data_IF_784240757780
#
_entry.id   IF_784240757780
#
_cell.length_a   1.000
_cell.length_b   1.000
_cell.length_c   1.000
_cell.angle_alpha   90.00
_cell.angle_beta   90.00
_cell.angle_gamma   90.00
#
_symmetry.space_group_name_H-M   'P 1'
#
loop_
_entity.id
_entity.type
_entity.pdbx_description
1 polymer ?
#
# COMPACT_ATOMS: atom_id res chain seq x y z
N UNK A 1 25.84 -9.80 -35.13
CA UNK A 1 24.63 -9.46 -34.80
C UNK A 1 24.75 -8.42 -34.29
N UNK A 2 24.13 -6.98 -33.68
CA UNK A 2 23.97 -6.39 -32.98
C UNK A 2 22.51 -6.22 -32.65
N UNK A 3 21.81 -6.75 -31.24
CA UNK A 3 20.72 -6.96 -30.67
C UNK A 3 20.17 -5.59 -30.57
N UNK A 4 19.25 -5.16 -31.61
CA UNK A 4 18.49 -4.05 -31.23
C UNK A 4 17.96 -3.83 -29.38
N UNK A 5 18.18 -3.05 -29.03
CA UNK A 5 17.95 -2.59 -27.67
C UNK A 5 16.77 -2.12 -27.48
N UNK A 6 15.39 -2.23 -27.26
CA UNK A 6 14.39 -1.31 -26.51
C UNK A 6 14.67 0.11 -25.60
N UNK A 7 14.70 1.49 -25.91
CA UNK A 7 14.45 2.27 -25.27
C UNK A 7 13.20 3.18 -25.31
N UNK A 8 12.81 3.15 -24.09
CA UNK A 8 11.58 3.66 -23.35
C UNK A 8 12.12 5.33 -23.49
N UNK A 9 11.52 6.08 -24.41
CA UNK A 9 11.22 7.38 -24.00
C UNK A 9 10.76 8.00 -22.28
N UNK A 10 9.95 7.80 -22.03
CA UNK A 10 9.23 8.41 -20.71
C UNK A 10 10.58 7.24 -19.61
N UNK A 11 11.17 6.83 -19.82
CA UNK A 11 11.69 5.97 -18.36
C UNK A 11 11.68 7.15 -17.01
N UNK A 12 11.99 8.22 -17.49
CA UNK A 12 12.77 9.63 -16.11
C UNK A 12 11.48 9.89 -15.63
N UNK A 13 9.80 10.18 -16.69
CA UNK A 13 8.78 10.24 -15.76
C UNK A 13 8.09 8.97 -15.19
N UNK A 14 8.28 7.87 -15.38
CA UNK A 14 8.05 6.42 -14.89
C UNK A 14 9.24 6.56 -13.50
N UNK A 15 10.10 6.75 -13.36
CA UNK A 15 10.92 7.04 -12.28
C UNK A 15 10.66 8.00 -11.09
N UNK A 16 10.32 8.99 -11.75
CA UNK A 16 9.81 10.07 -10.96
C UNK A 16 8.34 9.60 -10.67
N UNK A 17 7.74 9.14 -11.06
CA UNK A 17 6.04 8.97 -10.73
C UNK A 17 6.09 7.71 -9.76
N UNK A 18 7.08 6.52 -9.73
CA UNK A 18 7.52 5.89 -8.63
C UNK A 18 7.32 6.44 -7.36
N UNK A 19 8.96 7.09 -7.37
CA UNK A 19 9.01 7.89 -6.52
C UNK A 19 8.38 8.80 -5.60
N UNK A 20 7.14 9.58 -6.25
CA UNK A 20 6.02 9.84 -5.75
C UNK A 20 5.47 9.19 -5.30
N UNK A 21 4.75 8.33 -5.99
CA UNK A 21 3.81 6.78 -4.84
C UNK A 21 4.40 6.05 -3.79
N UNK A 22 5.36 6.01 -3.83
CA UNK A 22 6.37 5.73 -2.43
C UNK A 22 6.83 6.88 -1.35
N UNK A 23 6.69 8.14 -1.77
CA UNK A 23 6.34 9.24 -0.57
C UNK A 23 5.39 9.11 -0.10
N UNK A 24 4.18 8.95 -0.96
CA UNK A 24 2.40 8.92 -0.72
C UNK A 24 2.15 7.86 0.04
N UNK A 25 2.74 6.13 0.04
CA UNK A 25 2.89 5.19 0.63
C UNK A 25 3.50 5.76 1.91
N UNK A 26 4.42 6.07 2.05
CA UNK A 26 5.56 6.81 3.76
C UNK A 26 4.12 7.64 3.98
N UNK A 27 3.40 8.59 3.74
CA UNK A 27 2.76 9.35 4.60
C UNK A 27 1.74 8.92 5.05
N UNK A 28 1.17 7.48 4.26
CA UNK A 28 -0.25 6.38 4.26
C UNK A 28 0.24 5.93 6.05
N UNK A 29 1.88 5.33 5.59
CA UNK A 29 2.20 4.47 7.00
C UNK A 29 2.70 5.12 8.04
N UNK A 30 3.17 6.74 7.79
CA UNK A 30 3.14 7.75 9.46
C UNK A 30 1.82 7.90 9.99
N UNK A 31 0.44 8.15 9.13
CA UNK A 31 -0.83 8.10 9.86
C UNK A 31 -1.21 6.90 10.49
N UNK A 32 -1.14 5.93 9.79
CA UNK A 32 -1.97 4.70 9.86
C UNK A 32 -0.58 4.31 11.20
N UNK A 33 0.69 4.59 11.70
CA UNK A 33 0.94 4.44 12.62
C UNK A 33 0.75 5.41 14.19
N UNK A 34 0.32 6.86 13.61
CA UNK A 34 -0.25 7.80 14.60
C UNK A 34 -1.79 7.01 14.91
N UNK A 35 -2.60 6.45 14.53
CA UNK A 35 -3.90 5.99 14.21
C UNK A 35 -3.74 4.69 15.29
N UNK A 36 -3.16 4.04 14.97
CA UNK A 36 -2.68 3.03 15.83
C UNK A 36 -2.45 3.01 17.17
N UNK A 37 -1.46 3.78 17.37
CA UNK A 37 -1.31 4.61 18.54
C UNK A 37 -2.22 5.30 19.45
N UNK A 38 -3.33 6.00 19.05
CA UNK A 38 -4.05 6.38 19.53
C UNK A 38 -5.36 5.31 19.99
N UNK A 39 -5.49 4.53 19.11
CA UNK A 39 -6.46 3.60 19.17
C UNK A 39 -5.89 2.86 20.25
N UNK A 40 -4.71 2.54 20.88
CA UNK A 40 -3.96 1.85 21.66
C UNK A 40 -4.40 2.52 23.31
N UNK A 41 -4.24 3.93 23.29
CA UNK A 41 -4.42 4.80 24.58
C UNK A 41 -5.92 4.89 24.37
N UNK A 42 -6.96 4.70 23.84
CA UNK A 42 -8.07 4.63 23.74
C UNK A 42 -8.20 3.57 25.01
N UNK A 43 -8.36 2.25 23.89
CA UNK A 43 -8.35 1.37 24.67
C UNK A 43 -7.79 1.12 26.08
N UNK A 44 -6.81 1.96 26.86
CA UNK A 44 -6.10 1.34 27.57
C UNK A 44 -7.07 2.60 29.19
N UNK A 45 -7.27 4.01 27.92
CA UNK A 45 -8.33 4.55 29.19
C UNK A 45 -9.37 3.76 29.03
N UNK A 46 -10.18 3.08 28.07
CA UNK A 46 -11.28 2.55 28.23
C UNK A 46 -11.47 0.98 29.49
N UNK A 47 -10.06 0.57 29.71
CA UNK A 47 -9.28 -0.35 30.74
C UNK A 47 -9.57 0.18 32.30
N UNK A 48 -8.87 1.47 31.97
CA UNK A 48 -8.79 2.11 33.40
C UNK A 48 -10.28 2.84 34.06
N UNK A 49 -11.00 2.99 32.97
CA UNK A 49 -12.71 3.93 32.94
C UNK A 49 -13.18 2.42 33.84
N UNK A 50 -13.19 1.37 33.20
CA UNK A 50 -13.75 -0.17 33.55
C UNK A 50 -13.25 -0.70 34.74
N UNK A 51 -12.00 -0.21 35.31
CA UNK A 51 -11.36 -0.57 36.55
C UNK A 51 -12.12 0.39 37.95
N UNK A 52 -11.81 1.88 37.56
CA UNK A 52 -12.24 2.21 38.44
C UNK A 52 -13.68 2.72 38.48
N UNK A 53 -14.39 1.81 37.76
CA UNK A 53 -15.42 1.66 37.95
C UNK A 53 -16.20 0.54 38.93
N UNK A 54 -15.43 -0.50 38.26
CA UNK A 54 -15.36 -1.71 38.98
C UNK A 54 -14.60 -1.74 40.98
N UNK A 55 -14.15 -0.65 40.95
CA UNK A 55 -13.18 -0.53 42.28
C UNK A 55 -14.92 0.61 42.92
N UNK A 56 -14.95 1.45 42.73
CA UNK A 56 -15.92 2.30 42.68
C UNK A 56 -17.52 1.44 43.27
N UNK A 57 -17.96 -0.02 42.65
CA UNK A 57 -18.63 -0.47 42.71
C UNK A 57 -18.23 -1.33 44.17
N UNK A 58 -17.31 -1.90 44.33
CA UNK A 58 -16.78 -2.91 45.75
C UNK A 58 -16.80 -1.76 46.77
N UNK A 59 -16.00 -0.80 46.66
CA UNK A 59 -16.51 0.65 47.67
C UNK A 59 -17.72 0.74 48.40
N UNK A 60 -18.88 0.65 47.25
CA UNK A 60 -20.47 0.90 47.76
C UNK A 60 -20.41 -0.18 48.22
N UNK A 61 -20.60 -0.77 47.69
CA UNK A 61 -20.93 -2.45 48.45
C UNK A 61 -20.82 -2.68 50.00
N UNK A 62 -19.40 -2.06 50.39
CA UNK A 62 -19.01 -1.79 51.81
C UNK A 62 -18.27 -3.82 51.73
N UNK A 63 -17.59 -3.54 52.85
CA UNK A 63 -16.63 -5.09 53.68
C UNK A 63 -18.56 -5.68 54.22
N UNK A 64 -19.13 -6.31 53.85
CA UNK A 64 -19.92 -7.11 55.18
C UNK A 64 -18.98 -8.21 55.29
N UNK A 65 -18.70 -7.18 56.78
CA UNK A 65 -17.69 -7.96 57.62
C UNK A 65 -18.99 -8.36 58.80
N UNK A 66 -18.65 -9.58 58.83
CA UNK A 66 -19.70 -10.13 60.06
C UNK A 66 -19.71 -9.58 60.95
N UNK A 67 -21.30 -9.36 61.36
CA UNK A 67 -21.56 -8.21 62.55
C UNK A 67 -21.37 -6.63 63.02
N UNK A 68 -21.91 -5.82 62.07
CA UNK A 68 -22.03 -4.59 62.16
C UNK A 68 -22.22 -3.25 60.75
N UNK A 69 -22.63 -2.60 61.10
CA UNK A 69 -22.87 -1.65 59.84
C UNK A 69 -21.62 -0.90 59.16
N UNK A 70 -21.82 -1.82 57.88
CA UNK A 70 -20.38 -1.60 56.84
C UNK A 70 -20.34 -0.25 56.87
N UNK A 71 -19.31 0.16 56.87
CA UNK A 71 -18.67 2.05 57.21
C UNK A 71 -17.97 2.27 55.41
N UNK A 72 -19.26 3.04 54.74
CA UNK A 72 -18.68 3.38 53.29
C UNK A 72 -17.92 4.45 53.35
N UNK A 73 -16.58 4.02 53.13
CA UNK A 73 -15.79 5.13 53.06
C UNK A 73 -16.21 6.40 51.92
N UNK A 74 -17.12 7.53 52.16
CA UNK A 74 -17.48 8.60 51.11
C UNK A 74 -16.60 9.45 50.29
N UNK A 75 -15.64 10.16 51.35
CA UNK A 75 -14.66 10.41 50.78
C UNK A 75 -13.63 9.96 49.81
N UNK A 76 -13.71 8.80 49.91
CA UNK A 76 -13.13 8.04 49.30
C UNK A 76 -13.42 7.57 47.62
N UNK A 77 -14.87 7.11 47.93
CA UNK A 77 -15.26 6.71 47.20
C UNK A 77 -15.92 8.24 45.87
N UNK A 78 -16.19 9.90 46.91
CA UNK A 78 -16.14 10.97 45.91
C UNK A 78 -15.45 11.04 44.96
N UNK A 79 -13.48 10.96 45.59
CA UNK A 79 -12.29 11.01 45.01
C UNK A 79 -12.40 10.44 43.47
N UNK A 80 -12.43 8.61 43.74
CA UNK A 80 -12.67 7.72 42.83
C UNK A 80 -13.57 8.13 41.70
N UNK A 81 -14.76 8.84 42.08
CA UNK A 81 -16.05 9.63 41.19
C UNK A 81 -15.27 10.43 40.46
N UNK A 82 -14.61 11.70 40.83
CA UNK A 82 -13.82 12.56 40.23
C UNK A 82 -12.82 12.11 39.47
N UNK A 83 -12.18 11.18 39.38
CA UNK A 83 -11.18 10.73 39.06
C UNK A 83 -12.00 9.81 37.40
N UNK A 84 -12.62 8.91 37.88
CA UNK A 84 -13.78 8.70 36.88
C UNK A 84 -13.94 9.84 35.87
N UNK A 85 -14.75 10.64 36.15
CA UNK A 85 -14.64 11.57 35.42
C UNK A 85 -13.98 12.56 34.19
N UNK A 86 -12.98 12.04 34.86
CA UNK A 86 -11.65 12.72 34.36
C UNK A 86 -10.90 11.87 33.12
N UNK A 87 -11.56 10.45 33.51
CA UNK A 87 -10.76 9.77 32.52
C UNK A 87 -12.11 9.43 31.18
N UNK A 88 -13.27 9.93 31.57
CA UNK A 88 -14.35 10.01 30.57
C UNK A 88 -13.84 10.64 30.05
N UNK A 89 -13.59 12.34 30.33
CA UNK A 89 -13.69 13.28 29.81
C UNK A 89 -12.07 13.25 28.47
N UNK A 90 -11.25 12.63 29.24
CA UNK A 90 -10.02 12.30 28.20
C UNK A 90 -9.83 10.91 27.37
N UNK A 91 -11.26 10.50 27.39
CA UNK A 91 -11.21 9.10 26.63
C UNK A 91 -12.08 9.81 25.22
N UNK A 92 -13.04 11.40 25.62
CA UNK A 92 -13.63 11.33 24.42
C UNK A 92 -12.68 12.05 23.43
N UNK A 93 -11.69 13.26 24.17
CA UNK A 93 -11.10 13.90 23.57
C UNK A 93 -9.71 12.95 22.70
N UNK A 94 -9.73 11.78 22.99
CA UNK A 94 -8.89 10.78 22.14
C UNK A 94 -9.78 9.96 21.01
N UNK A 95 -10.94 10.02 21.42
CA UNK A 95 -11.79 9.77 20.25
C UNK A 95 -12.35 10.57 19.31
N UNK A 96 -12.42 12.17 19.86
CA UNK A 96 -11.87 13.12 18.85
C UNK A 96 -11.18 13.22 17.98
N UNK A 97 -9.97 12.84 18.40
CA UNK A 97 -8.52 13.21 18.08
C UNK A 97 -8.13 11.71 16.77
N UNK A 98 -8.94 10.76 17.07
CA UNK A 98 -9.00 9.55 16.43
C UNK A 98 -9.90 9.96 15.11
N UNK A 99 -10.74 10.34 15.09
CA UNK A 99 -11.99 11.13 14.15
C UNK A 99 -10.80 11.78 13.03
N UNK A 100 -10.19 12.71 13.65
CA UNK A 100 -9.23 13.68 12.84
C UNK A 100 -8.25 12.91 12.14
N UNK A 101 -7.90 11.69 12.88
CA UNK A 101 -6.93 11.00 11.82
C UNK A 101 -7.83 10.06 11.07
N UNK A 102 -8.63 9.75 11.00
CA UNK A 102 -9.46 8.90 9.76
C UNK A 102 -9.61 10.20 8.89
N UNK A 103 -10.28 10.44 9.02
CA UNK A 103 -10.10 11.59 7.80
C UNK A 103 -8.64 12.41 6.99
N UNK A 104 -7.92 12.71 7.88
CA UNK A 104 -6.10 12.56 7.60
C UNK A 104 -5.81 11.83 6.28
N UNK A 105 -6.17 10.21 6.74
CA UNK A 105 -5.86 9.10 6.63
C UNK A 105 -6.47 8.18 5.11
N UNK A 106 -8.02 8.97 5.12
CA UNK A 106 -8.75 9.06 3.85
C UNK A 106 -8.25 9.80 3.15
N UNK A 107 -7.81 11.18 3.12
CA UNK A 107 -7.30 12.37 2.36
C UNK A 107 -5.91 11.21 1.67
N UNK A 108 -5.38 11.19 2.46
CA UNK A 108 -3.70 10.52 1.96
C UNK A 108 -3.71 9.28 1.13
N UNK A 109 -5.21 8.31 1.62
CA UNK A 109 -5.11 7.37 0.93
C UNK A 109 -5.69 7.87 -0.35
N UNK A 110 -6.32 8.49 -0.73
CA UNK A 110 -6.58 9.65 -2.04
C UNK A 110 -6.10 10.08 -2.96
N UNK A 111 -4.59 10.64 -2.08
CA UNK A 111 -3.58 11.22 -2.69
C UNK A 111 -2.71 9.70 -3.07
N UNK A 112 -2.17 8.66 -2.43
CA UNK A 112 -1.87 7.78 -2.93
C UNK A 112 -2.74 6.95 -4.38
N UNK A 113 -3.34 7.05 -4.32
CA UNK A 113 -4.38 6.55 -5.27
C UNK A 113 -4.35 6.82 -6.57
N UNK A 114 -4.48 8.05 -6.53
CA UNK A 114 -3.96 8.95 -7.55
C UNK A 114 -2.36 9.26 -8.41
N UNK A 115 -1.37 9.27 -7.29
CA UNK A 115 -0.12 8.56 -7.13
C UNK A 115 0.24 7.15 -8.16
N UNK A 116 -0.66 6.63 -7.39
CA UNK A 116 -1.04 4.81 -8.48
C UNK A 116 -1.62 4.54 -9.61
N UNK A 117 -2.09 5.45 -9.85
CA UNK A 117 -2.86 5.51 -11.11
C UNK A 117 -2.42 6.32 -11.87
N UNK A 118 -1.47 7.41 -11.84
CA UNK A 118 -0.61 8.04 -12.78
C UNK A 118 0.74 7.47 -13.50
N UNK A 119 0.91 6.69 -12.25
CA UNK A 119 2.32 5.75 -12.63
C UNK A 119 2.08 4.61 -13.37
N UNK A 120 0.67 4.48 -12.95
CA UNK A 120 0.51 2.74 -13.58
C UNK A 120 0.13 2.81 -15.23
N UNK A 121 -0.67 4.19 -15.32
CA UNK A 121 -0.64 4.74 -16.67
C UNK A 121 0.27 4.77 -17.71
N UNK A 122 1.66 5.49 -17.13
CA UNK A 122 3.10 5.30 -17.61
C UNK A 122 3.75 4.02 -17.89
N UNK A 123 3.68 3.21 -17.04
CA UNK A 123 3.50 1.86 -17.06
C UNK A 123 2.92 1.06 -18.24
N UNK A 124 1.71 1.29 -18.27
CA UNK A 124 0.95 0.97 -19.57
C UNK A 124 1.33 1.03 -20.90
N UNK A 125 1.95 2.46 -20.87
CA UNK A 125 2.05 2.80 -22.14
C UNK A 125 3.52 2.39 -22.46
N UNK A 126 4.57 2.08 -21.78
CA UNK A 126 5.59 1.65 -21.66
C UNK A 126 5.34 0.25 -22.62
N UNK A 127 4.93 -0.79 -21.80
CA UNK A 127 4.03 -2.15 -22.18
C UNK A 127 3.76 -1.77 -23.33
N UNK A 128 2.61 -1.21 -23.98
CA UNK A 128 2.04 -1.13 -25.75
C UNK A 128 3.30 -0.40 -26.44
N UNK A 129 4.35 0.07 -25.83
CA UNK A 129 5.47 0.68 -26.92
C UNK A 129 6.32 -0.68 -27.28
N UNK A 130 6.42 -1.47 -26.06
CA UNK A 130 7.24 -2.37 -26.33
C UNK A 130 6.81 -3.61 -26.75
N UNK A 131 5.65 -3.94 -26.90
CA UNK A 131 4.91 -4.65 -27.81
C UNK A 131 4.64 -4.23 -29.26
N UNK A 132 4.78 -3.20 -29.57
CA UNK A 132 4.77 -2.56 -30.91
C UNK A 132 6.29 -2.93 -31.21
N UNK A 133 7.57 -2.64 -30.48
CA UNK A 133 8.40 -2.82 -31.22
C UNK A 133 8.54 -3.63 -31.31
N UNK A 134 8.76 -4.61 -30.89
CA UNK A 134 8.81 -6.05 -30.58
C UNK A 134 7.90 -6.94 -31.77
N UNK A 135 6.97 -6.11 -32.37
CA UNK A 135 6.35 -6.98 -33.53
C UNK A 135 6.75 -6.31 -34.87
N UNK A 136 7.48 -5.07 -34.64
CA UNK A 136 8.29 -4.61 -35.70
C UNK A 136 10.02 -5.39 -36.43
N UNK A 137 10.30 -5.34 -34.69
CA UNK A 137 11.46 -6.45 -34.85
C UNK A 137 11.33 -7.73 -35.18
N UNK A 138 10.52 -8.35 -34.91
CA UNK A 138 10.09 -9.43 -35.61
C UNK A 138 9.80 -9.74 -37.48
N UNK A 139 9.06 -8.29 -37.66
CA UNK A 139 8.68 -8.61 -38.77
C UNK A 139 9.80 -8.12 -39.89
N UNK A 140 10.60 -7.32 -39.01
CA UNK A 140 12.34 -7.52 -39.60
C UNK A 140 12.88 -8.43 -39.84
N UNK A 141 13.13 -9.15 -38.73
CA UNK A 141 13.73 -10.78 -38.89
C UNK A 141 12.88 -11.58 -40.04
N UNK A 142 11.71 -11.78 -40.04
CA UNK A 142 11.39 -12.53 -40.78
C UNK A 142 11.37 -11.95 -41.89
N UNK A 143 11.96 -11.02 -43.03
CA UNK A 143 11.66 -10.52 -44.21
C UNK A 143 13.22 -10.48 -44.12
N UNK A 144 14.62 -10.54 -43.33
CA UNK A 144 15.48 -10.97 -43.81
C UNK A 144 15.77 -12.61 -43.63
N UNK A 145 14.91 -13.37 -42.97
CA UNK A 145 15.01 -14.76 -43.45
C UNK A 145 14.51 -14.87 -44.57
N UNK A 146 13.63 -14.51 -45.25
CA UNK A 146 13.03 -14.77 -46.02
C UNK A 146 13.68 -14.26 -47.23
N UNK A 147 14.34 -13.48 -47.51
CA UNK A 147 15.73 -12.82 -48.30
C UNK A 147 16.35 -13.86 -48.53
N UNK A 148 16.61 -14.31 -47.34
CA UNK A 148 18.20 -15.52 -47.38
C UNK A 148 17.72 -16.78 -47.73
N UNK A 149 16.46 -17.16 -47.81
CA UNK A 149 15.80 -17.91 -48.26
C UNK A 149 16.16 -18.04 -50.05
N UNK A 150 15.27 -16.73 -50.66
CA UNK A 150 15.18 -16.44 -51.53
C UNK A 150 16.64 -16.54 -52.53
N UNK A 151 17.67 -15.92 -51.97
CA UNK A 151 19.00 -16.04 -52.07
C UNK A 151 19.61 -17.80 -52.26
N UNK A 152 19.41 -18.73 -51.25
CA UNK A 152 19.50 -19.76 -51.33
C UNK A 152 19.34 -20.26 -52.29
N UNK A 153 17.74 -20.12 -52.55
CA UNK A 153 16.85 -20.72 -54.11
C UNK A 153 17.80 -20.64 -54.83
N UNK A 154 17.80 -19.48 -55.43
CA UNK A 154 18.51 -18.62 -56.46
C UNK A 154 19.48 -19.33 -56.57
N UNK A 155 20.67 -19.37 -55.55
CA UNK A 155 21.83 -20.31 -56.04
C UNK A 155 21.55 -21.59 -56.07
N UNK A 156 20.80 -22.73 -55.86
CA UNK A 156 20.41 -23.88 -56.27
C UNK A 156 20.04 -23.87 -57.52
N UNK A 157 19.13 -22.94 -58.11
CA UNK A 157 18.38 -23.02 -59.53
C UNK A 157 19.48 -22.78 -60.65
N UNK A 158 20.55 -21.64 -60.60
CA UNK A 158 21.96 -21.31 -60.60
C UNK A 158 22.94 -22.85 -61.03
N UNK A 159 22.50 -23.89 -60.78
CA UNK A 159 23.46 -24.76 -60.14
C UNK A 159 22.95 -26.27 -60.95
N UNK A 160 22.05 -26.01 -61.96
CA UNK A 160 21.94 -27.19 -62.95
C UNK A 160 22.56 -26.81 -64.51
N UNK A 161 23.45 -27.90 -64.71
CA UNK A 161 24.24 -28.22 -65.72
C UNK A 161 25.86 -27.95 -65.94
N UNK A 162 26.32 -28.71 -64.68
CA UNK A 162 28.16 -29.13 -65.49
C UNK A 162 27.73 -30.53 -65.21
N UNK A 163 27.96 -31.64 -66.42
CA UNK A 163 28.32 -32.81 -66.56
C UNK A 163 27.57 -33.77 -66.66
N UNK A 164 26.12 -34.28 -67.63
CA UNK A 164 26.16 -34.96 -68.51
C UNK A 164 27.00 -34.65 -69.60
N UNK A 165 27.85 -35.86 -69.96
CA UNK A 165 28.71 -36.00 -71.08
C UNK A 165 28.52 -37.51 -71.14
N UNK A 166 27.92 -37.65 -72.20
CA UNK A 166 27.48 -39.00 -72.73
C UNK A 166 29.03 -39.03 -74.22
N UNK A 167 29.66 -40.58 -73.96
CA UNK A 167 30.20 -41.12 -74.82
C UNK A 167 32.07 -40.29 -75.37
#
# INVERSE_FOLDING_TARGET
MTVAVYRFELERLLEMRTRTEREKQQVVAEIERERLEIENQLRDRQRTIMSTKDDLRAALQGERADEGVGVIDLRSVRMQSTAALHDVVRAQETAIRLAGIHNRLGAARGELMRATTARKAVDLLKKRRYERWLREQNRKEAAEMDEIAIMRAQRRDESPESEDAPS
#
